data_IF_453114834505
#
_entry.id   IF_453114834505
#
_cell.length_a   1.000
_cell.length_b   1.000
_cell.length_c   1.000
_cell.angle_alpha   90.00
_cell.angle_beta   90.00
_cell.angle_gamma   90.00
#
_symmetry.space_group_name_H-M   'P 1'
#
loop_
_entity.id
_entity.type
_entity.pdbx_description
1 polymer ?
#
# COMPACT_ATOMS: atom_id res chain seq x y z
N UNK A 1 3.13 8.00 15.71
CA UNK A 1 2.61 6.53 15.16
C UNK A 1 1.18 6.55 14.64
N UNK A 2 0.86 6.25 13.70
CA UNK A 2 -0.54 6.05 13.30
C UNK A 2 -1.17 4.84 13.65
N UNK A 3 -2.26 4.68 14.14
CA UNK A 3 -2.90 3.20 14.67
C UNK A 3 -3.66 2.85 13.29
N UNK A 4 -3.82 1.60 13.78
CA UNK A 4 -4.66 0.98 12.15
C UNK A 4 -6.32 0.88 12.79
N UNK A 5 -7.03 1.55 11.54
CA UNK A 5 -8.45 2.42 11.75
C UNK A 5 -9.19 1.68 10.45
N UNK A 6 -10.05 2.42 10.70
CA UNK A 6 -11.35 1.63 9.55
C UNK A 6 -11.00 2.15 8.19
N UNK A 7 -10.33 3.32 7.98
CA UNK A 7 -9.56 3.99 6.40
C UNK A 7 -8.79 2.94 6.40
N UNK A 8 -7.38 2.54 7.20
CA UNK A 8 -6.65 1.32 6.63
C UNK A 8 -7.31 0.19 6.32
N UNK A 9 -8.51 -0.26 7.15
CA UNK A 9 -9.17 -1.58 6.90
C UNK A 9 -9.51 -1.54 5.56
N UNK A 10 -10.54 -0.30 5.19
CA UNK A 10 -11.11 -0.29 3.88
C UNK A 10 -10.03 -0.47 2.55
N UNK A 11 -9.08 0.98 2.85
CA UNK A 11 -8.12 0.40 1.64
C UNK A 11 -7.21 -0.86 1.55
N UNK A 12 -7.12 -1.35 2.49
CA UNK A 12 -6.39 -3.24 2.86
C UNK A 12 -7.42 -4.21 2.36
N UNK A 13 -8.58 -4.06 1.94
CA UNK A 13 -9.77 -5.01 1.36
C UNK A 13 -9.64 -4.63 0.20
N UNK A 14 -9.98 -3.71 -0.51
CA UNK A 14 -9.65 -3.19 -1.94
C UNK A 14 -8.48 -3.58 -2.27
N UNK A 15 -7.38 -3.10 -1.91
CA UNK A 15 -5.87 -3.25 -2.73
C UNK A 15 -5.90 -4.86 -2.75
N UNK A 16 -6.08 -5.56 -1.46
CA UNK A 16 -5.90 -7.23 -1.26
C UNK A 16 -6.57 -7.90 -2.31
N UNK A 17 -7.76 -7.24 -2.52
CA UNK A 17 -8.76 -8.17 -3.79
C UNK A 17 -8.03 -7.93 -5.27
N UNK A 18 -7.86 -6.50 -5.60
CA UNK A 18 -7.53 -6.22 -6.68
C UNK A 18 -6.13 -6.89 -7.07
N UNK A 19 -5.55 -6.37 -6.32
CA UNK A 19 -4.08 -7.49 -6.56
C UNK A 19 -4.14 -8.68 -6.82
N UNK A 20 -4.71 -9.60 -5.71
CA UNK A 20 -5.21 -10.75 -6.11
C UNK A 20 -5.86 -11.43 -7.21
N UNK A 21 -6.55 -10.31 -8.16
CA UNK A 21 -7.24 -10.56 -9.11
C UNK A 21 -6.37 -10.71 -10.34
N UNK A 22 -5.88 -9.61 -10.23
CA UNK A 22 -4.20 -9.39 -11.28
C UNK A 22 -3.30 -10.32 -11.00
N UNK A 23 -2.80 -11.39 -10.38
CA UNK A 23 -2.63 -12.50 -10.03
C UNK A 23 -0.85 -12.04 -9.29
N UNK A 24 -1.24 -10.76 -8.72
CA UNK A 24 -0.12 -10.51 -7.44
C UNK A 24 0.23 -10.26 -6.62
N UNK A 25 1.06 -11.13 -5.55
CA UNK A 25 1.00 -11.50 -4.48
C UNK A 25 1.91 -10.59 -3.53
N UNK A 26 1.47 -10.27 -2.52
CA UNK A 26 1.90 -9.01 -1.93
C UNK A 26 2.05 -9.71 -0.15
N UNK A 27 3.22 -9.68 0.87
CA UNK A 27 3.53 -9.88 1.91
C UNK A 27 2.35 -9.58 2.70
N UNK A 28 1.89 -10.02 3.98
CA UNK A 28 0.59 -9.07 4.25
C UNK A 28 1.37 -7.79 5.05
N UNK A 29 2.40 -8.06 5.61
CA UNK A 29 3.45 -6.76 6.23
C UNK A 29 3.22 -5.43 5.58
N UNK A 30 3.49 -5.50 4.09
CA UNK A 30 3.58 -4.74 3.19
C UNK A 30 2.40 -4.19 2.38
N UNK A 31 1.53 -5.21 2.65
CA UNK A 31 -0.09 -5.13 2.22
C UNK A 31 -0.30 -4.02 3.07
N UNK A 32 -0.33 -4.33 4.42
CA UNK A 32 -0.94 -3.59 5.83
C UNK A 32 -0.26 -2.32 5.27
N UNK A 33 1.06 -1.89 5.42
CA UNK A 33 1.56 -0.73 5.51
C UNK A 33 1.28 -0.03 4.11
N UNK A 34 1.00 -0.31 2.88
CA UNK A 34 1.02 0.38 1.40
C UNK A 34 -0.78 0.70 1.65
N UNK A 35 -1.80 -0.39 2.52
CA UNK A 35 -3.02 0.44 2.49
C UNK A 35 -3.30 1.39 3.52
N UNK A 36 -2.16 1.48 4.65
CA UNK A 36 -2.10 2.16 5.78
C UNK A 36 -2.26 3.80 5.18
N UNK A 37 -0.58 3.77 4.24
CA UNK A 37 -0.49 4.51 3.34
C UNK A 37 -1.50 5.38 2.54
N UNK A 38 -2.49 4.63 1.70
CA UNK A 38 -3.44 4.57 0.90
C UNK A 38 -4.32 5.51 1.54
N UNK A 39 -5.07 4.69 3.11
CA UNK A 39 -5.89 5.19 3.61
C UNK A 39 -5.70 6.49 4.09
N UNK A 40 -4.68 6.91 4.53
CA UNK A 40 -4.65 8.50 5.01
C UNK A 40 -4.08 9.41 4.25
N UNK A 41 -3.83 9.25 2.56
CA UNK A 41 -3.50 9.83 1.50
C UNK A 41 -2.13 10.15 1.93
N UNK A 42 -1.29 9.32 2.68
CA UNK A 42 0.53 9.89 2.62
C UNK A 42 1.05 9.51 1.09
N UNK A 43 2.30 10.11 1.43
CA UNK A 43 3.45 9.49 0.88
C UNK A 43 4.42 8.05 1.14
N UNK A 44 4.47 7.19 0.94
CA UNK A 44 5.07 6.34 1.27
C UNK A 44 6.21 6.29 0.39
N UNK A 45 7.26 6.49 1.71
CA UNK A 45 9.43 6.29 1.25
C UNK A 45 9.27 4.91 1.59
N UNK A 46 9.94 4.17 0.30
CA UNK A 46 10.36 2.91 0.44
C UNK A 46 11.30 2.85 -0.82
N UNK A 47 12.27 1.52 -0.90
CA UNK A 47 13.05 1.35 -1.95
C UNK A 47 12.41 -0.19 -2.50
N UNK A 48 12.01 -0.64 -1.63
CA UNK A 48 10.49 -1.59 -2.01
C UNK A 48 10.23 -1.72 -3.31
N UNK A 49 10.04 -2.31 -4.45
CA UNK A 49 9.53 -2.33 -5.88
C UNK A 49 8.44 -2.72 -5.53
N UNK A 50 7.87 -3.36 -4.63
CA UNK A 50 6.24 -4.28 -4.25
C UNK A 50 5.38 -2.89 -4.70
N UNK A 51 5.94 -1.70 -3.91
CA UNK A 51 4.83 -0.86 -3.58
C UNK A 51 4.27 0.12 -4.92
N UNK A 52 5.06 -0.33 -5.58
CA UNK A 52 5.00 0.31 -7.51
C UNK A 52 3.23 -0.28 -7.65
N UNK A 53 3.16 -1.55 -7.32
CA UNK A 53 1.86 -2.16 -7.85
C UNK A 53 0.52 -1.22 -7.03
N UNK A 54 0.96 -0.53 -5.84
CA UNK A 54 -0.36 0.06 -5.13
C UNK A 54 -0.29 1.52 -5.82
N UNK A 55 0.62 1.78 -6.86
CA UNK A 55 0.36 3.36 -7.79
C UNK A 55 -0.69 3.50 -8.23
N UNK A 56 -1.59 2.22 -8.72
CA UNK A 56 -2.56 1.99 -9.48
C UNK A 56 -4.07 2.58 -8.45
N UNK A 57 -3.93 2.49 -7.52
CA UNK A 57 -4.69 3.07 -6.06
C UNK A 57 -4.84 4.14 -5.52
N UNK A 58 -3.54 5.02 -6.29
CA UNK A 58 -3.26 6.39 -5.74
C UNK A 58 -2.28 6.37 -5.09
N UNK A 59 -1.27 5.27 -4.80
CA UNK A 59 -0.11 5.87 -3.75
C UNK A 59 1.24 6.65 -4.27
N UNK A 60 0.87 7.84 -3.59
CA UNK A 60 2.54 8.28 -3.89
C UNK A 60 3.62 7.73 -2.95
N UNK A 61 4.83 7.68 -4.06
CA UNK A 61 6.01 6.35 -3.65
C UNK A 61 7.25 7.11 -4.08
N UNK A 62 7.97 7.43 -3.04
CA UNK A 62 9.23 7.74 -2.84
C UNK A 62 10.50 7.16 -2.28
N UNK A 63 11.16 7.27 -3.75
CA UNK A 63 12.55 6.31 -2.92
C UNK A 63 13.61 7.36 -2.65
N UNK A 64 14.12 7.11 -1.45
CA UNK A 64 15.55 8.58 -1.00
C UNK A 64 16.87 7.79 -1.23
N UNK A 65 16.93 6.37 -1.53
CA UNK A 65 18.31 5.63 -1.97
C UNK A 65 18.30 6.03 -3.35
N UNK A 66 19.72 6.64 -3.14
CA UNK A 66 20.66 7.24 -4.40
C UNK A 66 21.27 6.25 -5.32
#
# INVERSE_FOLDING_TARGET
MLDWDDQCAHAYGKVRNELRLQGVTVQSMDLMIGAHALGHHLILVSNDHIFDHFKQFGLVLENWQI
#
